data_IF_139788152092
#
_entry.id   IF_139788152092
#
_cell.length_a   1.000
_cell.length_b   1.000
_cell.length_c   1.000
_cell.angle_alpha   90.00
_cell.angle_beta   90.00
_cell.angle_gamma   90.00
#
_symmetry.space_group_name_H-M   'P 1'
#
loop_
_entity.id
_entity.type
_entity.pdbx_description
1 polymer ?
#
# COMPACT_ATOMS: atom_id res chain seq x y z
N UNK A 1 -22.87 -20.82 -14.26
CA UNK A 1 -22.69 -20.54 -12.96
C UNK A 1 -21.81 -19.54 -12.84
N UNK A 2 -21.79 -18.42 -12.18
CA UNK A 2 -21.28 -17.28 -11.66
C UNK A 2 -20.10 -17.35 -11.64
N UNK A 3 -19.17 -17.76 -12.77
CA UNK A 3 -17.61 -17.35 -12.44
C UNK A 3 -16.60 -16.04 -12.78
N UNK A 4 -17.34 -15.11 -13.09
CA UNK A 4 -17.12 -13.83 -13.95
C UNK A 4 -16.36 -12.83 -12.23
N UNK A 5 -17.70 -13.69 -11.26
CA UNK A 5 -17.30 -13.09 -9.44
C UNK A 5 -15.87 -13.16 -9.29
N UNK A 6 -15.37 -14.59 -9.51
CA UNK A 6 -14.39 -14.88 -8.79
C UNK A 6 -12.70 -14.76 -10.11
N UNK A 7 -13.02 -13.82 -11.18
CA UNK A 7 -11.89 -13.08 -11.74
C UNK A 7 -11.77 -11.72 -11.48
N UNK A 8 -12.99 -11.41 -10.90
CA UNK A 8 -12.97 -9.77 -9.86
C UNK A 8 -12.36 -9.29 -8.91
N UNK A 9 -12.54 -10.34 -8.05
CA UNK A 9 -11.70 -11.03 -6.55
C UNK A 9 -10.61 -11.40 -6.91
N UNK A 10 -10.57 -12.43 -7.44
CA UNK A 10 -8.92 -12.71 -7.95
C UNK A 10 -8.01 -11.67 -8.79
N UNK A 11 -8.71 -10.70 -9.42
CA UNK A 11 -7.82 -9.14 -10.02
C UNK A 11 -7.65 -8.36 -8.72
N UNK A 12 -8.60 -8.21 -8.06
CA UNK A 12 -8.37 -7.36 -6.88
C UNK A 12 -7.36 -7.63 -5.77
N UNK A 13 -7.47 -9.13 -5.49
CA UNK A 13 -6.63 -9.84 -4.66
C UNK A 13 -5.14 -9.47 -5.20
N UNK A 14 -4.76 -9.87 -6.36
CA UNK A 14 -2.94 -9.99 -6.85
C UNK A 14 -2.85 -8.19 -6.77
N UNK A 15 -4.22 -7.32 -7.11
CA UNK A 15 -3.60 -5.97 -7.08
C UNK A 15 -3.37 -5.27 -5.75
N UNK A 16 -3.89 -6.14 -4.85
CA UNK A 16 -3.55 -5.33 -3.22
C UNK A 16 -2.41 -6.34 -3.17
N UNK A 17 -1.62 -7.29 -3.65
CA UNK A 17 -0.36 -8.58 -2.83
C UNK A 17 0.72 -7.25 -3.45
N UNK A 18 0.27 -6.68 -5.34
CA UNK A 18 1.36 -6.33 -5.78
C UNK A 18 1.46 -4.84 -5.03
N UNK A 19 0.20 -4.26 -4.66
CA UNK A 19 0.15 -3.12 -3.88
C UNK A 19 1.24 -3.16 -2.84
N UNK A 20 0.59 -3.79 -2.11
CA UNK A 20 1.51 -3.99 -0.27
C UNK A 20 2.90 -4.24 -0.53
N UNK A 21 3.08 -5.47 -1.87
CA UNK A 21 4.54 -5.23 -1.94
C UNK A 21 5.39 -4.30 -2.17
N UNK A 22 4.77 -3.24 -3.12
CA UNK A 22 5.39 -2.04 -3.83
C UNK A 22 5.72 -1.32 -2.64
N UNK A 23 4.72 -1.22 -1.83
CA UNK A 23 4.41 -0.23 -0.63
C UNK A 23 5.77 -1.03 0.39
N UNK A 24 5.86 -1.88 1.01
CA UNK A 24 7.15 -2.35 1.72
C UNK A 24 8.56 -2.21 0.86
N UNK A 25 8.41 -2.14 -0.38
CA UNK A 25 10.10 -2.29 -0.73
C UNK A 25 10.19 -0.56 -1.27
N UNK A 26 8.96 0.27 -1.05
CA UNK A 26 9.11 2.13 -1.24
C UNK A 26 9.29 2.95 0.06
N UNK A 27 8.26 1.98 1.27
CA UNK A 27 8.33 2.41 2.46
C UNK A 27 8.48 1.82 3.79
N UNK A 28 9.74 2.10 4.50
CA UNK A 28 9.48 1.55 5.86
C UNK A 28 8.88 1.53 6.91
N UNK A 29 8.12 1.84 7.09
CA UNK A 29 6.41 2.30 7.53
C UNK A 29 5.37 2.36 6.75
N UNK A 30 4.38 1.41 7.32
CA UNK A 30 3.19 1.55 7.13
C UNK A 30 2.52 2.34 6.55
N UNK A 31 1.71 2.65 5.33
CA UNK A 31 0.69 3.31 4.83
C UNK A 31 0.18 4.04 6.15
N UNK A 32 -0.53 3.86 6.81
CA UNK A 32 -1.64 4.36 8.09
C UNK A 32 -0.51 5.14 8.89
N UNK A 33 0.47 4.36 9.03
CA UNK A 33 1.16 5.23 10.04
C UNK A 33 2.26 6.56 9.62
N UNK A 34 2.47 6.29 8.08
CA UNK A 34 2.86 7.64 7.65
C UNK A 34 2.19 8.77 7.17
N UNK A 35 0.74 8.25 6.94
CA UNK A 35 -0.14 9.18 6.81
C UNK A 35 -0.80 9.93 8.07
N UNK A 36 -0.59 9.11 9.31
CA UNK A 36 -1.22 9.71 10.48
C UNK A 36 0.07 10.76 10.92
N UNK A 37 1.50 10.21 10.88
CA UNK A 37 2.51 11.01 11.22
C UNK A 37 2.50 12.13 10.56
N UNK A 38 2.57 12.12 9.23
CA UNK A 38 2.27 13.23 8.21
C UNK A 38 1.20 14.20 8.59
N UNK A 39 0.49 13.85 8.82
CA UNK A 39 -1.34 14.61 9.35
C UNK A 39 -0.97 15.42 10.69
N UNK A 40 -0.17 14.27 11.48
CA UNK A 40 0.11 14.90 13.19
C UNK A 40 1.25 15.78 13.17
N UNK A 41 1.80 15.36 12.01
CA UNK A 41 3.02 16.60 12.04
C UNK A 41 3.64 17.31 11.46
N UNK A 42 2.65 17.31 10.49
CA UNK A 42 2.19 18.72 9.57
C UNK A 42 3.93 18.66 8.65
N UNK A 43 4.92 17.39 8.90
CA UNK A 43 5.93 17.39 8.35
C UNK A 43 6.39 16.42 7.52
N UNK A 44 6.76 16.17 6.13
CA UNK A 44 6.79 15.59 5.46
C UNK A 44 7.86 14.76 5.67
N UNK A 45 7.60 13.53 6.75
CA UNK A 45 8.58 12.83 6.70
C UNK A 45 9.65 11.96 5.74
N UNK A 46 10.05 11.84 5.27
CA UNK A 46 11.28 11.19 4.03
C UNK A 46 10.61 9.95 4.04
N UNK A 47 10.04 9.34 2.63
CA UNK A 47 8.95 8.63 3.14
C UNK A 47 9.94 7.10 1.99
N UNK A 48 10.90 7.77 1.53
CA UNK A 48 11.78 7.02 0.64
C UNK A 48 13.00 6.31 1.77
N UNK A 49 13.50 5.36 1.63
CA UNK A 49 14.76 4.61 2.32
C UNK A 49 15.94 5.50 1.29
N UNK A 50 16.30 6.36 2.26
CA UNK A 50 17.80 6.87 1.09
C UNK A 50 18.75 6.15 1.60
N UNK A 51 19.06 5.59 0.94
CA UNK A 51 20.36 4.42 0.51
C UNK A 51 21.61 5.02 1.19
#
# INVERSE_FOLDING_TARGET
ERYELYYVVFSIWIFQLITSSIWLKHFQFGPFEWLWRSLTYGKKQPFKVVK
#
